data_IF_965671614913
#
_entry.id   IF_965671614913
#
_cell.length_a   1.000
_cell.length_b   1.000
_cell.length_c   1.000
_cell.angle_alpha   90.00
_cell.angle_beta   90.00
_cell.angle_gamma   90.00
#
_symmetry.space_group_name_H-M   'P 1'
#
loop_
_entity.id
_entity.type
_entity.pdbx_description
1 polymer ?
#
# COMPACT_ATOMS: atom_id res chain seq x y z
N UNK A 1 1.02 13.77 1.55
CA UNK A 1 1.46 12.87 2.46
C UNK A 1 1.78 12.70 3.65
N UNK A 2 1.74 12.96 4.70
CA UNK A 2 1.89 12.80 5.92
C UNK A 2 1.72 10.84 6.73
N UNK A 3 2.10 11.02 8.09
CA UNK A 3 2.09 9.49 8.79
C UNK A 3 0.56 9.30 8.96
N UNK A 4 -0.32 10.18 9.02
CA UNK A 4 -2.01 10.33 9.56
C UNK A 4 -2.49 9.51 8.46
N UNK A 5 -2.28 10.42 7.26
CA UNK A 5 -2.71 10.62 5.89
C UNK A 5 -2.76 9.11 5.44
N UNK A 6 -1.43 8.28 5.33
CA UNK A 6 -1.29 7.13 5.30
C UNK A 6 -1.19 6.32 5.59
N UNK A 7 -1.85 6.33 7.28
CA UNK A 7 -2.52 5.28 7.72
C UNK A 7 -4.29 5.36 7.57
N UNK A 8 -4.87 6.19 7.49
CA UNK A 8 -6.10 6.19 6.68
C UNK A 8 -5.87 5.69 5.38
N UNK A 9 -5.13 5.89 4.25
CA UNK A 9 -4.78 5.27 3.19
C UNK A 9 -4.86 3.89 3.04
N UNK A 10 -4.21 3.24 4.23
CA UNK A 10 -3.91 2.20 4.54
C UNK A 10 -5.20 0.94 4.84
N UNK A 11 -5.93 1.54 5.51
CA UNK A 11 -7.05 1.47 5.98
C UNK A 11 -8.12 0.75 5.19
N UNK A 12 -7.96 2.69 4.47
CA UNK A 12 -8.67 2.25 2.89
C UNK A 12 -8.75 1.20 2.00
N UNK A 13 -7.35 0.76 1.66
CA UNK A 13 -6.92 0.26 0.33
C UNK A 13 -7.09 -1.22 1.27
N UNK A 14 -6.82 -1.91 2.54
CA UNK A 14 -7.24 -2.80 3.22
C UNK A 14 -8.48 -3.34 3.11
N UNK A 15 -9.76 -2.20 3.19
CA UNK A 15 -11.39 -2.37 3.30
C UNK A 15 -11.69 -2.70 2.06
N UNK A 16 -10.95 -1.66 0.62
CA UNK A 16 -11.25 -1.83 -0.63
C UNK A 16 -11.07 -3.22 -1.00
N UNK A 17 -9.91 -3.80 -0.88
CA UNK A 17 -9.53 -5.17 -1.40
C UNK A 17 -9.88 -6.38 -0.52
N UNK A 18 -10.28 -6.14 0.91
CA UNK A 18 -10.97 -7.09 1.85
C UNK A 18 -12.00 -8.00 1.18
N UNK A 19 -12.90 -7.54 0.25
CA UNK A 19 -13.86 -8.86 -0.42
C UNK A 19 -13.51 -9.56 -0.93
N UNK A 20 -12.21 -9.31 -1.58
CA UNK A 20 -11.74 -10.50 -2.10
C UNK A 20 -10.17 -11.48 -1.90
N UNK A 21 -9.69 -10.27 -1.03
CA UNK A 21 -8.40 -10.75 -0.48
C UNK A 21 -8.45 -10.42 0.91
N UNK A 22 -9.54 -11.29 1.78
CA UNK A 22 -9.69 -10.75 3.37
C UNK A 22 -8.51 -11.06 4.21
N UNK A 23 -7.15 -11.68 3.68
CA UNK A 23 -5.78 -11.63 4.79
C UNK A 23 -5.24 -10.84 3.83
N UNK A 24 -5.31 -10.11 3.19
CA UNK A 24 -4.16 -8.90 2.73
C UNK A 24 -4.13 -7.69 3.76
N UNK A 25 -3.06 -7.10 3.51
CA UNK A 25 -2.52 -6.04 4.62
C UNK A 25 -2.13 -5.03 3.69
N UNK A 26 -2.24 -3.99 3.65
CA UNK A 26 -1.42 -2.91 3.30
C UNK A 26 -0.76 -1.53 4.11
N UNK A 27 0.68 -1.67 3.71
CA UNK A 27 1.33 -0.57 4.49
C UNK A 27 1.96 0.41 3.69
N UNK A 28 1.97 1.51 4.02
CA UNK A 28 2.53 2.56 3.36
C UNK A 28 3.99 3.11 4.01
N UNK A 29 5.08 3.56 3.36
CA UNK A 29 6.26 3.90 4.09
C UNK A 29 6.08 5.28 3.45
N UNK A 30 6.29 6.57 4.19
CA UNK A 30 7.00 7.99 3.31
C UNK A 30 8.50 7.87 3.95
N UNK A 31 8.58 8.26 2.60
CA UNK A 31 10.63 8.90 2.62
C UNK A 31 10.50 10.39 2.69
N UNK A 32 10.33 11.12 4.15
CA UNK A 32 10.32 12.14 3.53
C UNK A 32 11.16 13.19 3.08
N UNK A 33 13.10 12.33 3.28
CA UNK A 33 14.07 13.28 2.21
C UNK A 33 13.83 13.37 1.02
N UNK A 34 13.01 12.31 0.10
CA UNK A 34 12.64 12.36 -1.34
C UNK A 34 11.63 12.68 -1.74
N UNK A 35 10.34 12.63 -0.42
CA UNK A 35 9.09 12.64 -0.99
C UNK A 35 8.37 11.55 -1.97
N UNK A 36 9.33 10.25 -1.72
CA UNK A 36 8.65 8.76 -2.32
C UNK A 36 8.11 8.14 -0.73
N UNK A 37 6.79 7.51 -1.37
CA UNK A 37 5.81 6.61 -0.73
C UNK A 37 6.60 5.29 -1.13
N UNK A 38 6.39 4.27 -0.67
CA UNK A 38 6.77 2.93 -0.83
C UNK A 38 4.86 2.40 0.10
N UNK A 39 4.28 1.50 -1.55
CA UNK A 39 2.75 0.72 -0.88
C UNK A 39 3.61 -0.68 -1.05
N UNK A 40 2.89 -1.47 0.38
CA UNK A 40 3.17 -2.72 0.48
C UNK A 40 2.38 -3.61 0.24
N UNK A 41 2.10 -4.65 -0.28
CA UNK A 41 0.80 -5.47 0.66
C UNK A 41 1.46 -6.92 0.69
N UNK A 42 1.11 -7.19 2.04
CA UNK A 42 1.31 -8.65 2.33
C UNK A 42 -0.38 -9.81 2.25
N UNK A 43 -0.12 -10.89 2.55
CA UNK A 43 -0.74 -12.01 2.16
C UNK A 43 -1.02 -12.85 3.78
N UNK A 44 -0.23 -11.87 4.75
CA UNK A 44 -0.13 -12.86 5.86
C UNK A 44 -0.40 -12.04 7.03
N UNK A 45 -0.64 -11.88 8.12
CA UNK A 45 -0.49 -11.15 9.60
C UNK A 45 0.63 -11.64 9.98
N UNK A 46 1.31 -12.56 9.52
CA UNK A 46 2.54 -13.38 10.91
C UNK A 46 3.80 -12.72 10.10
N UNK A 47 3.57 -12.40 8.32
CA UNK A 47 4.69 -11.91 7.55
C UNK A 47 5.31 -10.18 7.81
N UNK A 48 4.95 -9.28 9.15
CA UNK A 48 5.59 -8.59 9.15
C UNK A 48 7.24 -8.53 9.00
N UNK A 49 7.41 -9.61 9.98
CA UNK A 49 8.97 -9.66 9.81
C UNK A 49 9.54 -10.27 9.06
N UNK A 50 9.18 -11.04 8.40
CA UNK A 50 9.78 -11.63 6.35
C UNK A 50 9.07 -10.87 5.43
N UNK A 51 9.43 -9.69 5.05
CA UNK A 51 8.97 -9.22 3.69
C UNK A 51 9.30 -9.87 2.33
N UNK A 52 9.99 -11.44 2.02
CA UNK A 52 10.08 -11.69 1.16
C UNK A 52 8.97 -11.93 0.05
N UNK A 53 7.72 -11.69 0.45
CA UNK A 53 6.63 -12.00 -0.11
C UNK A 53 5.25 -11.02 -0.74
N UNK A 54 6.16 -9.63 -0.22
CA UNK A 54 5.05 -8.44 -0.37
C UNK A 54 4.99 -7.87 -1.68
N UNK A 55 4.07 -8.13 -1.95
CA UNK A 55 3.56 -7.21 -3.66
C UNK A 55 3.70 -5.41 -3.18
N UNK A 56 5.19 -4.84 -4.05
CA UNK A 56 5.25 -3.28 -3.55
C UNK A 56 5.36 -2.56 -4.70
N UNK A 57 4.59 -0.74 -4.84
CA UNK A 57 4.48 -0.31 -5.64
C UNK A 57 4.99 1.13 -5.10
N UNK A 58 6.38 2.00 -6.16
CA UNK A 58 6.99 2.94 -5.41
C UNK A 58 6.55 3.94 -6.29
N UNK A 59 6.22 5.30 -5.81
CA UNK A 59 5.94 6.42 -6.36
C UNK A 59 6.47 7.80 -5.73
N UNK A 60 5.86 8.76 -6.18
CA UNK A 60 6.36 10.00 -5.54
C UNK A 60 5.22 9.94 -5.08
N UNK A 61 5.05 11.15 -4.15
CA UNK A 61 3.70 11.29 -2.82
C UNK A 61 2.57 12.12 -4.20
N UNK A 62 3.44 12.76 -4.72
CA UNK A 62 1.98 13.54 -5.96
C UNK A 62 1.32 12.42 -6.81
N UNK A 63 2.21 11.19 -6.69
CA UNK A 63 1.65 10.50 -7.91
C UNK A 63 0.96 9.49 -7.63
N UNK A 64 1.01 9.45 -6.28
CA UNK A 64 -0.04 8.21 -5.86
C UNK A 64 -1.39 8.39 -6.15
N UNK A 65 -2.34 8.77 -6.27
CA UNK A 65 -3.59 8.89 -6.30
C UNK A 65 -3.69 8.06 -8.34
N UNK A 66 -2.59 8.24 -9.06
CA UNK A 66 -2.71 8.16 -10.44
C UNK A 66 -2.32 6.63 -10.09
N UNK A 67 -1.27 5.77 -9.68
CA UNK A 67 -0.77 4.89 -9.00
C UNK A 67 -1.72 3.68 -8.60
N UNK A 68 -2.41 4.71 -7.79
CA UNK A 68 -3.36 3.52 -7.15
C UNK A 68 -4.43 3.37 -8.35
N UNK A 69 -4.86 3.96 -9.27
CA UNK A 69 -6.31 3.83 -9.82
C UNK A 69 -5.16 3.04 -11.42
N UNK A 70 -4.33 3.71 -11.56
CA UNK A 70 -3.74 2.51 -13.03
C UNK A 70 -2.90 1.38 -12.86
N UNK A 71 -2.28 1.35 -11.45
CA UNK A 71 -1.39 0.28 -11.16
C UNK A 71 -1.85 -1.05 -10.16
N UNK A 72 -2.04 0.10 -8.70
CA UNK A 72 -2.58 -1.25 -8.00
C UNK A 72 -3.80 -1.71 -8.22
N UNK A 73 -4.91 -0.79 -7.77
CA UNK A 73 -6.37 -1.47 -8.08
C UNK A 73 -6.31 -2.27 -9.17
N UNK A 74 -6.09 -1.81 -10.53
CA UNK A 74 -5.96 -3.53 -11.44
C UNK A 74 -5.12 -4.70 -11.66
N UNK A 75 -4.11 -4.16 -10.77
CA UNK A 75 -2.78 -5.67 -10.02
C UNK A 75 -3.84 -6.36 -9.42
N UNK A 76 -5.51 -5.73 -8.57
CA UNK A 76 -5.99 -6.74 -7.87
C UNK A 76 -7.21 -7.15 -8.20
N UNK A 77 -7.64 -6.22 -9.11
CA UNK A 77 -8.91 -6.84 -9.56
C UNK A 77 -9.34 -7.29 -10.96
#
# INVERSE_FOLDING_TARGET
MNHLEAKQEENELVKLLSTKYPDLIAHIDIFEATDEIVISFFWNRITIEKWNDATSFKCHNKDYQKVLKTEIIPYFI
#
